data_IF_059548260942
#
_entry.id   IF_059548260942
#
_cell.length_a   1.000
_cell.length_b   1.000
_cell.length_c   1.000
_cell.angle_alpha   90.00
_cell.angle_beta   90.00
_cell.angle_gamma   90.00
#
_symmetry.space_group_name_H-M   'P 1'
#
loop_
_entity.id
_entity.type
_entity.pdbx_description
1 polymer ?
#
# COMPACT_ATOMS: atom_id res chain seq x y z
N UNK A 1 9.94 -3.72 -15.48
CA UNK A 1 8.34 -4.35 -15.78
C UNK A 1 8.16 -5.27 -14.48
N UNK A 2 6.58 -4.82 -13.90
CA UNK A 2 6.21 -5.35 -12.62
C UNK A 2 5.64 -6.80 -13.15
N UNK A 3 6.00 -7.51 -12.59
CA UNK A 3 5.35 -9.32 -12.82
C UNK A 3 4.49 -9.18 -12.00
N UNK A 4 3.09 -9.11 -12.04
CA UNK A 4 2.00 -9.53 -11.86
C UNK A 4 1.15 -10.40 -11.90
N UNK A 5 1.86 -11.55 -11.03
CA UNK A 5 1.11 -12.77 -10.97
C UNK A 5 -0.02 -13.01 -10.90
N UNK A 6 -0.45 -11.97 -9.94
CA UNK A 6 -2.16 -12.38 -9.22
C UNK A 6 -2.65 -10.84 -9.52
N UNK A 7 -3.50 -10.67 -9.92
CA UNK A 7 -4.53 -9.82 -10.29
C UNK A 7 -5.03 -8.72 -8.00
N UNK A 8 -5.35 -8.09 -7.67
CA UNK A 8 -5.36 -7.23 -6.46
C UNK A 8 -6.96 -8.33 -6.17
N UNK A 9 -7.82 -8.17 -6.69
CA UNK A 9 -9.24 -9.20 -6.39
C UNK A 9 -8.48 -10.59 -6.07
N UNK A 10 -7.78 -11.48 -6.29
CA UNK A 10 -7.14 -12.74 -6.56
C UNK A 10 -6.41 -12.72 -5.24
N UNK A 11 -5.09 -11.76 -4.95
CA UNK A 11 -5.13 -11.18 -3.67
C UNK A 11 -5.86 -11.36 -2.42
N UNK A 12 -6.92 -9.91 -2.58
CA UNK A 12 -7.56 -9.43 -1.39
C UNK A 12 -8.89 -10.91 -1.17
N UNK A 13 -9.09 -11.60 -2.07
CA UNK A 13 -9.92 -12.58 -2.01
C UNK A 13 -9.74 -13.93 -1.42
N UNK A 14 -7.94 -14.23 -1.65
CA UNK A 14 -7.44 -15.69 -0.82
C UNK A 14 -7.26 -15.09 0.82
N UNK A 15 -7.71 -16.42 1.01
CA UNK A 15 -7.77 -16.60 2.85
C UNK A 15 -6.38 -16.01 3.66
N UNK A 16 -5.46 -16.15 2.98
CA UNK A 16 -3.86 -15.50 3.21
C UNK A 16 -3.28 -14.34 2.51
N UNK A 17 -4.06 -13.94 1.91
CA UNK A 17 -3.83 -12.92 0.89
C UNK A 17 -2.63 -13.31 0.74
N UNK A 18 -2.51 -14.38 0.12
CA UNK A 18 -1.18 -14.95 -1.21
C UNK A 18 0.19 -15.03 -0.70
N UNK A 19 0.22 -14.59 1.07
CA UNK A 19 1.48 -14.60 1.27
C UNK A 19 2.51 -15.27 1.37
N UNK A 20 2.26 -17.01 1.40
CA UNK A 20 3.44 -17.77 1.36
C UNK A 20 3.75 -17.40 -0.56
N UNK A 21 2.95 -17.10 -1.60
CA UNK A 21 3.13 -17.08 -2.58
C UNK A 21 4.16 -15.92 -2.60
N UNK A 22 4.51 -14.57 -2.13
CA UNK A 22 4.96 -13.50 -2.22
C UNK A 22 6.59 -14.05 -2.63
N UNK A 23 7.14 -13.04 -3.77
CA UNK A 23 8.76 -13.71 -3.72
C UNK A 23 9.58 -12.33 -3.51
N UNK A 24 9.16 -11.32 -3.07
CA UNK A 24 9.92 -10.39 -2.12
C UNK A 24 9.29 -10.17 -0.64
N UNK A 25 10.43 -9.97 0.22
CA UNK A 25 10.16 -9.41 1.20
C UNK A 25 9.51 -8.54 1.37
N UNK A 26 8.76 -7.26 0.63
CA UNK A 26 8.20 -6.31 0.97
C UNK A 26 6.62 -6.79 0.18
N UNK A 27 6.85 -7.42 -0.93
CA UNK A 27 5.46 -7.88 -1.27
C UNK A 27 4.34 -8.87 0.22
N UNK A 28 5.46 -9.78 0.57
CA UNK A 28 4.85 -10.33 1.29
C UNK A 28 4.73 -9.63 3.04
N UNK A 29 5.42 -8.62 2.80
CA UNK A 29 5.07 -8.30 4.34
C UNK A 29 3.75 -7.46 4.11
N UNK A 30 3.81 -6.63 2.82
CA UNK A 30 2.60 -5.95 2.51
C UNK A 30 1.25 -7.08 2.46
N UNK A 31 1.37 -8.06 1.89
CA UNK A 31 0.36 -9.42 1.74
C UNK A 31 -0.39 -9.54 3.40
N UNK A 32 1.04 -9.32 4.50
CA UNK A 32 0.76 -9.45 6.22
C UNK A 32 -0.01 -8.95 6.52
N UNK A 33 0.32 -7.54 6.61
CA UNK A 33 -0.39 -5.92 6.71
C UNK A 33 -1.78 -6.07 5.88
N UNK A 34 -2.00 -6.47 4.67
CA UNK A 34 -3.87 -6.55 4.26
C UNK A 34 -4.51 -7.75 5.33
N UNK A 35 -3.89 -8.89 5.78
CA UNK A 35 -4.08 -9.87 6.16
C UNK A 35 -4.80 -9.51 7.56
N UNK A 36 -3.76 -8.70 8.14
CA UNK A 36 -3.68 -7.95 10.17
C UNK A 36 -4.82 -6.95 9.94
N UNK A 37 -4.88 -5.90 8.91
CA UNK A 37 -5.70 -5.15 8.88
C UNK A 37 -7.39 -5.85 8.43
N UNK A 38 -7.73 -6.65 7.88
CA UNK A 38 -8.93 -7.67 7.34
C UNK A 38 -9.28 -6.82 5.92
N UNK A 39 -7.96 -6.60 4.99
CA UNK A 39 -8.61 -5.71 4.13
C UNK A 39 -9.37 -6.72 3.01
N UNK A 40 -10.52 -6.04 2.41
CA UNK A 40 -11.09 -6.92 1.52
C UNK A 40 -11.26 -6.16 0.06
N UNK A 41 -11.92 -6.64 -1.01
CA UNK A 41 -11.98 -6.15 -1.77
C UNK A 41 -13.03 -5.14 -2.02
N UNK A 42 -13.82 -4.78 -1.19
CA UNK A 42 -14.90 -3.65 -0.32
C UNK A 42 -14.17 -2.34 -0.32
N UNK A 43 -13.33 -2.70 1.20
CA UNK A 43 -12.29 -1.90 1.97
C UNK A 43 -11.21 -1.50 0.88
N UNK A 44 -10.79 -2.31 -0.04
CA UNK A 44 -10.08 -1.61 -1.57
C UNK A 44 -10.00 -0.79 -1.99
N UNK A 45 -12.04 -1.04 -2.22
CA UNK A 45 -12.65 -0.07 -3.23
C UNK A 45 -12.59 0.99 -2.73
N UNK A 46 -13.12 1.15 -1.52
CA UNK A 46 -13.74 2.11 -0.90
C UNK A 46 -12.57 3.43 -0.65
N UNK A 47 -10.77 2.72 -0.61
CA UNK A 47 -10.18 3.66 -0.04
C UNK A 47 -9.44 3.82 -1.60
N UNK A 48 -9.60 3.15 -2.51
CA UNK A 48 -9.90 3.58 -3.63
C UNK A 48 -10.37 5.25 -4.52
N UNK A 49 -11.33 5.06 -3.80
CA UNK A 49 -12.32 6.19 -4.56
C UNK A 49 -12.11 7.19 -3.77
N UNK A 50 -11.86 7.34 -2.29
CA UNK A 50 -11.02 8.46 -1.57
C UNK A 50 -9.73 8.68 -1.91
N UNK A 51 -8.74 8.33 -2.28
CA UNK A 51 -7.88 8.29 -3.03
C UNK A 51 -8.02 9.19 -4.73
N UNK A 52 -8.86 8.74 -5.34
CA UNK A 52 -9.44 9.51 -6.46
C UNK A 52 -9.66 10.58 -6.23
N UNK A 53 -10.62 10.82 -5.11
CA UNK A 53 -11.73 12.00 -4.82
C UNK A 53 -10.35 12.94 -4.04
N UNK A 54 -9.27 12.41 -3.61
CA UNK A 54 -8.34 13.63 -2.62
C UNK A 54 -7.95 14.71 -3.72
N UNK A 55 -7.82 15.95 -3.64
CA UNK A 55 -7.70 16.57 -4.59
C UNK A 55 -6.23 16.78 -4.42
N UNK A 56 -5.36 16.55 -3.29
CA UNK A 56 -4.09 16.13 -3.24
C UNK A 56 -3.52 15.44 -3.98
N UNK A 57 -4.34 14.68 -4.18
CA UNK A 57 -3.47 13.31 -6.00
C UNK A 57 -3.52 14.28 -7.15
N UNK A 58 -4.02 15.83 -7.36
CA UNK A 58 -3.94 16.40 -8.75
C UNK A 58 -5.21 16.04 -9.08
N UNK A 59 -5.92 14.94 -9.35
CA UNK A 59 -6.82 14.19 -10.12
C UNK A 59 -7.94 14.72 -10.53
N UNK A 60 -8.31 14.86 -12.07
CA UNK A 60 -9.49 15.55 -12.56
C UNK A 60 -11.01 14.49 -11.50
N UNK A 61 -12.19 15.29 -11.47
CA UNK A 61 -13.41 14.60 -10.95
C UNK A 61 -14.16 13.60 -11.42
N UNK A 62 -13.55 13.41 -13.16
CA UNK A 62 -13.77 12.43 -14.10
C UNK A 62 -13.39 11.78 -15.03
N UNK A 63 -13.00 11.33 -15.96
CA UNK A 63 -12.71 11.08 -16.88
C UNK A 63 -11.15 9.64 -17.36
N UNK A 64 -10.70 9.69 -18.44
CA UNK A 64 -9.39 8.34 -18.75
C UNK A 64 -8.22 8.62 -17.36
N UNK A 65 -8.20 10.01 -16.94
CA UNK A 65 -6.83 10.25 -15.91
C UNK A 65 -7.29 9.09 -14.50
N UNK A 66 -8.36 9.08 -14.13
CA UNK A 66 -9.02 8.19 -12.73
C UNK A 66 -8.96 6.77 -13.30
N UNK A 67 -8.86 6.10 -14.49
CA UNK A 67 -8.78 4.92 -14.60
C UNK A 67 -7.57 4.80 -14.67
N UNK A 68 -6.75 5.51 -15.63
CA UNK A 68 -5.51 5.30 -15.25
C UNK A 68 -4.36 5.17 -13.88
N UNK A 69 -5.21 6.32 -13.37
CA UNK A 69 -4.47 6.33 -11.82
C UNK A 69 -5.08 4.66 -10.82
N UNK A 70 -6.31 4.70 -11.44
CA UNK A 70 -6.49 3.27 -10.55
C UNK A 70 -5.87 2.36 -11.11
N UNK A 71 -5.68 2.11 -12.07
CA UNK A 71 -4.43 1.04 -13.11
C UNK A 71 -3.40 0.71 -12.32
N UNK A 72 -3.01 1.97 -12.33
CA UNK A 72 -1.38 2.20 -11.41
C UNK A 72 -1.60 1.95 -10.26
N UNK A 73 -2.07 2.13 -9.57
CA UNK A 73 -2.35 1.54 -8.02
C UNK A 73 -2.32 0.47 -7.90
N UNK A 74 -3.03 -0.52 -8.61
CA UNK A 74 -4.27 -1.75 -8.67
C UNK A 74 -2.57 -2.53 -9.13
N UNK A 75 -2.04 -2.22 -9.93
CA UNK A 75 -0.59 -2.90 -10.49
C UNK A 75 0.45 -2.57 -9.80
N UNK A 76 0.50 -1.76 -8.84
CA UNK A 76 1.60 -1.22 -7.82
C UNK A 76 1.16 -2.15 -6.63
N UNK A 77 -0.24 -2.36 -6.26
CA UNK A 77 0.00 -3.70 -5.18
C UNK A 77 0.07 -4.90 -5.79
N UNK A 78 -0.19 -5.23 -6.79
CA UNK A 78 -0.07 -6.45 -7.33
C UNK A 78 1.56 -7.12 -7.34
N UNK A 79 2.49 -5.89 -7.63
CA UNK A 79 3.89 -5.90 -8.04
C UNK A 79 4.39 -6.83 -7.38
N UNK A 80 4.86 -8.34 -7.69
CA UNK A 80 6.22 -8.73 -6.86
C UNK A 80 7.10 -9.16 -7.73
N UNK A 81 8.85 -8.74 -7.42
CA UNK A 81 8.92 -7.92 -6.37
C UNK A 81 8.47 -6.58 -6.18
N UNK A 82 7.82 -6.21 -4.32
CA UNK A 82 7.49 -4.57 -4.85
C UNK A 82 8.87 -3.98 -3.78
N UNK A 83 9.45 -2.84 -4.73
CA UNK A 83 10.00 -1.71 -4.22
C UNK A 83 9.84 -1.31 -3.00
N UNK A 84 10.80 -0.35 -2.29
CA UNK A 84 10.36 0.00 -0.88
C UNK A 84 9.48 0.89 -1.53
N UNK A 85 9.94 1.64 -2.38
CA UNK A 85 9.06 2.98 -3.23
C UNK A 85 7.55 2.79 -3.37
N UNK A 86 7.56 1.58 -4.02
CA UNK A 86 5.89 1.19 -4.02
C UNK A 86 5.46 0.69 -2.68
N UNK A 87 5.85 0.44 -1.77
CA UNK A 87 5.91 -0.34 -0.38
C UNK A 87 4.84 0.91 0.29
N UNK A 88 6.29 2.24 0.46
CA UNK A 88 5.69 3.32 1.46
C UNK A 88 4.29 3.80 0.50
N UNK A 89 4.20 3.41 -0.75
CA UNK A 89 2.51 4.56 -1.31
C UNK A 89 1.63 3.71 -1.07
N UNK A 90 1.80 2.42 -0.52
CA UNK A 90 0.95 1.39 -0.16
C UNK A 90 0.54 1.61 0.93
N UNK A 91 1.87 1.97 1.50
CA UNK A 91 0.98 2.20 3.39
C UNK A 91 0.45 3.97 2.72
N UNK A 92 0.91 4.66 2.26
CA UNK A 92 0.03 5.99 2.22
C UNK A 92 -1.13 5.70 1.97
N UNK A 93 -1.70 4.75 0.89
CA UNK A 93 -3.03 4.51 0.55
C UNK A 93 -3.83 3.38 1.41
N UNK A 94 -3.12 2.75 2.17
CA UNK A 94 -3.79 2.70 3.14
C UNK A 94 -4.78 3.29 4.40
N UNK A 95 -3.50 4.34 4.45
CA UNK A 95 -4.08 5.25 5.42
C UNK A 95 -3.57 5.73 6.40
N UNK A 96 -1.83 4.74 6.33
CA UNK A 96 -0.90 4.86 7.41
C UNK A 96 -0.66 6.23 7.58
N UNK A 97 -0.31 6.49 9.16
CA UNK A 97 -0.05 7.94 9.94
C UNK A 97 1.16 7.89 9.96
N UNK A 98 2.15 6.91 10.51
CA UNK A 98 3.30 6.21 10.97
C UNK A 98 4.04 5.60 10.41
N UNK A 99 5.10 5.20 10.10
CA UNK A 99 5.88 3.65 9.78
C UNK A 99 7.33 3.26 10.47
N UNK A 100 7.55 2.18 11.07
CA UNK A 100 9.04 2.12 11.72
C UNK A 100 9.32 0.96 11.34
N UNK A 101 10.80 1.34 10.45
CA UNK A 101 11.25 0.01 9.58
C UNK A 101 12.46 -0.53 10.82
N UNK A 102 12.19 -1.90 11.79
CA UNK A 102 12.93 -2.15 12.29
C UNK A 102 13.98 -3.16 11.74
N UNK A 103 15.08 -3.09 11.82
CA UNK A 103 15.63 -4.23 11.40
C UNK A 103 17.41 -4.99 12.29
N UNK A 104 16.84 -6.41 12.17
CA UNK A 104 17.70 -7.24 13.22
C UNK A 104 18.83 -7.76 12.43
N UNK A 105 19.93 -7.31 12.29
CA UNK A 105 21.27 -7.88 11.92
C UNK A 105 22.04 -8.95 12.94
N UNK A 106 22.08 -9.98 12.26
CA UNK A 106 23.43 -11.20 12.91
C UNK A 106 24.18 -10.93 11.79
N UNK A 107 25.64 -10.67 12.45
CA UNK A 107 26.59 -10.94 11.36
C UNK A 107 27.49 -11.98 12.06
N UNK A 108 28.26 -13.11 12.00
CA UNK A 108 29.16 -14.06 12.31
C UNK A 108 28.28 -13.70 14.24
N UNK A 109 28.57 -13.14 15.53
CA UNK A 109 28.37 -13.91 16.45
C UNK A 109 27.73 -12.18 17.65
N UNK A 110 27.47 -10.80 16.39
CA UNK A 110 27.32 -9.98 16.75
C UNK A 110 25.83 -10.23 16.42
N UNK A 111 24.89 -9.45 16.99
CA UNK A 111 23.24 -8.99 16.59
C UNK A 111 23.92 -7.57 16.92
N UNK A 112 22.78 -6.62 15.94
CA UNK A 112 22.55 -5.42 16.01
C UNK A 112 21.29 -4.94 15.62
N UNK A 113 20.44 -3.91 16.42
CA UNK A 113 19.43 -3.68 15.55
C UNK A 113 19.72 -2.34 15.60
N UNK A 114 19.09 -1.91 14.41
CA UNK A 114 18.61 -0.80 13.41
C UNK A 114 17.38 -0.29 13.54
N UNK A 115 17.14 1.28 13.41
CA UNK A 115 15.24 1.51 13.25
C UNK A 115 15.57 2.83 12.34
N UNK A 116 14.69 2.89 11.45
CA UNK A 116 14.31 4.54 11.24
C UNK A 116 12.93 4.51 10.82
N UNK A 117 11.99 5.55 11.07
CA UNK A 117 10.57 6.17 11.33
C UNK A 117 10.31 7.21 10.14
N UNK A 118 9.32 6.85 10.01
CA UNK A 118 8.99 7.93 8.80
C UNK A 118 7.07 8.37 9.43
N UNK A 119 7.14 9.28 8.99
CA UNK A 119 5.84 10.18 9.54
C UNK A 119 4.85 10.89 8.16
N UNK A 120 3.79 10.06 7.90
CA UNK A 120 3.56 10.90 6.82
C UNK A 120 2.46 12.20 7.78
N UNK A 121 2.83 13.56 7.30
CA UNK A 121 2.00 14.45 7.07
C UNK A 121 0.16 14.25 7.07
N UNK A 122 -0.19 14.32 8.30
CA UNK A 122 -1.94 14.50 8.67
C UNK A 122 -2.56 14.77 6.81
N UNK A 123 -3.93 13.89 6.51
CA UNK A 123 -4.42 14.50 5.54
C UNK A 123 -5.35 15.57 6.43
N UNK A 124 -4.74 17.08 6.21
CA UNK A 124 -6.58 18.00 6.59
C UNK A 124 -7.22 17.21 5.65
N UNK A 125 -8.29 16.89 6.83
CA UNK A 125 -10.13 16.92 5.61
C UNK A 125 -10.22 18.30 5.78
N UNK A 126 -10.86 18.97 4.32
CA UNK A 126 -11.23 19.77 4.08
C UNK A 126 -12.06 20.61 4.97
N UNK A 127 -11.78 21.09 5.82
CA UNK A 127 -13.20 22.15 6.67
C UNK A 127 -14.50 22.24 6.06
N UNK A 128 -15.43 21.28 6.51
CA UNK A 128 -16.78 21.49 5.98
C UNK A 128 -17.15 23.11 6.22
N UNK A 129 -16.72 24.06 5.90
CA UNK A 129 -17.26 25.65 6.01
C UNK A 129 -17.29 26.43 4.98
N UNK A 130 -17.77 26.03 4.01
CA UNK A 130 -18.29 27.05 2.88
C UNK A 130 -19.47 26.27 2.65
N UNK A 131 -20.58 27.15 2.32
CA UNK A 131 -21.78 27.34 2.20
C UNK A 131 -22.00 28.09 1.30
#
# INVERSE_FOLDING_TARGET
MFDDRYSVNEILQDSNKKTLSARGALSRLFRVILDDFNITPMGWNRRMDTYLNDPVNGLPRSGKPRHTARGNINKQMASDPMTIKTFLKMMRFLGATRIRFSVELTIRKKVTQHSVELQFSEHQEPDEHEK
#
